data_IF_979511544285
#
_entry.id   IF_979511544285
#
_cell.length_a   1.000
_cell.length_b   1.000
_cell.length_c   1.000
_cell.angle_alpha   90.00
_cell.angle_beta   90.00
_cell.angle_gamma   90.00
#
_symmetry.space_group_name_H-M   'P 1'
#
loop_
_entity.id
_entity.type
_entity.pdbx_description
1 polymer ?
#
# COMPACT_ATOMS: atom_id res chain seq x y z
N UNK A 1 -4.04 32.08 -39.37
CA UNK A 1 -4.23 31.47 -38.17
C UNK A 1 -5.17 32.33 -36.70
N UNK A 2 -6.48 32.71 -36.90
CA UNK A 2 -6.95 32.84 -36.25
C UNK A 2 -6.54 32.45 -34.54
N UNK A 3 -6.93 33.90 -33.59
CA UNK A 3 -6.43 33.77 -32.13
C UNK A 3 -7.24 32.39 -31.87
N UNK A 4 -8.53 32.15 -32.27
CA UNK A 4 -8.90 31.14 -32.07
C UNK A 4 -8.76 29.82 -32.21
N UNK A 5 -8.38 30.00 -32.90
CA UNK A 5 -7.21 28.05 -33.60
C UNK A 5 -6.06 28.03 -33.09
N UNK A 6 -5.87 28.88 -32.34
CA UNK A 6 -4.00 29.12 -31.76
C UNK A 6 -4.66 28.69 -30.13
N UNK A 7 -5.74 28.78 -29.58
CA UNK A 7 -6.32 28.62 -28.37
C UNK A 7 -6.94 27.20 -27.95
N UNK A 8 -7.83 26.94 -29.48
CA UNK A 8 -8.08 25.47 -29.48
C UNK A 8 -7.03 24.57 -29.73
N UNK A 9 -6.07 24.75 -30.19
CA UNK A 9 -4.86 23.72 -30.73
C UNK A 9 -4.20 23.94 -29.29
N UNK A 10 -3.81 24.71 -28.28
CA UNK A 10 -3.40 25.19 -26.99
C UNK A 10 -4.06 24.16 -26.21
N UNK A 11 -5.52 24.30 -25.61
CA UNK A 11 -6.69 23.79 -25.27
C UNK A 11 -6.48 21.75 -25.47
N UNK A 12 -6.17 21.58 -26.97
CA UNK A 12 -6.26 20.24 -27.00
C UNK A 12 -5.61 19.53 -26.80
N UNK A 13 -4.22 19.66 -26.50
CA UNK A 13 -3.02 19.49 -26.03
C UNK A 13 -3.53 18.87 -24.75
N UNK A 14 -4.02 19.62 -23.79
CA UNK A 14 -4.07 19.48 -22.48
C UNK A 14 -5.32 18.63 -22.05
N UNK A 15 -6.49 18.59 -23.36
CA UNK A 15 -7.18 17.53 -23.39
C UNK A 15 -6.81 16.39 -23.32
N UNK A 16 -5.96 16.05 -24.71
CA UNK A 16 -5.52 14.88 -24.75
C UNK A 16 -4.65 14.17 -23.89
N UNK A 17 -3.82 15.09 -22.83
CA UNK A 17 -3.17 14.76 -21.27
C UNK A 17 -4.14 13.92 -20.92
N UNK A 18 -5.82 14.79 -20.50
CA UNK A 18 -6.71 14.48 -19.46
C UNK A 18 -7.40 12.90 -20.06
N UNK A 19 -7.28 12.73 -21.14
CA UNK A 19 -7.87 11.67 -22.47
C UNK A 19 -7.56 10.06 -21.37
N UNK A 20 -8.51 9.17 -21.52
CA UNK A 20 -8.57 7.73 -21.49
C UNK A 20 -7.34 6.86 -21.19
N UNK A 21 -6.25 7.22 -22.62
CA UNK A 21 -5.19 6.31 -22.13
C UNK A 21 -4.21 7.26 -21.77
N UNK A 22 -4.08 8.44 -21.80
CA UNK A 22 -2.96 9.05 -20.16
C UNK A 22 -3.48 9.26 -19.35
N UNK A 23 -4.75 9.30 -18.78
CA UNK A 23 -4.91 8.79 -17.74
C UNK A 23 -4.93 7.47 -16.98
N UNK A 24 -4.77 6.16 -17.78
CA UNK A 24 -4.27 5.15 -17.57
C UNK A 24 -2.76 4.94 -17.37
N UNK A 25 -2.25 5.58 -18.14
CA UNK A 25 -0.76 5.58 -17.91
C UNK A 25 -0.41 6.10 -17.00
N UNK A 26 -0.88 7.65 -16.22
CA UNK A 26 -0.39 8.24 -14.87
C UNK A 26 -1.39 7.14 -13.39
N UNK A 27 -2.09 6.70 -13.60
CA UNK A 27 -2.31 5.55 -12.89
C UNK A 27 -1.69 4.13 -12.89
N UNK A 28 -1.12 3.50 -13.61
CA UNK A 28 -0.31 2.61 -13.44
C UNK A 28 1.09 3.07 -12.95
N UNK A 29 1.67 4.41 -13.01
CA UNK A 29 2.88 4.75 -12.27
C UNK A 29 2.69 4.79 -11.23
N UNK A 30 1.58 6.06 -11.02
CA UNK A 30 1.15 5.95 -9.08
C UNK A 30 0.97 4.79 -8.61
N UNK A 31 0.21 3.94 -9.39
CA UNK A 31 -0.19 2.19 -8.85
C UNK A 31 1.09 2.10 -8.37
N UNK A 32 2.52 1.31 -8.99
CA UNK A 32 3.66 1.10 -9.23
C UNK A 32 4.60 2.12 -7.64
N UNK A 33 4.64 3.26 -7.79
CA UNK A 33 5.54 3.78 -6.76
C UNK A 33 4.40 3.67 -5.39
N UNK A 34 3.18 4.09 -5.22
CA UNK A 34 2.26 3.89 -4.09
C UNK A 34 2.69 2.25 -3.91
N UNK A 35 2.79 1.21 -3.93
CA UNK A 35 2.69 0.06 -4.05
C UNK A 35 4.44 -0.33 -3.61
N UNK A 36 5.19 0.31 -4.12
CA UNK A 36 6.49 -0.08 -3.68
C UNK A 36 6.79 0.96 -2.29
N UNK A 37 6.03 2.32 -2.12
CA UNK A 37 6.11 2.87 -0.23
C UNK A 37 5.47 2.04 -0.04
N UNK A 38 4.36 1.52 -0.15
CA UNK A 38 3.96 0.41 0.76
C UNK A 38 4.68 -0.73 1.17
N UNK A 39 5.22 -1.05 0.64
CA UNK A 39 6.06 -2.72 0.54
C UNK A 39 6.88 -2.29 1.92
N UNK A 40 7.32 -1.25 1.20
CA UNK A 40 8.88 -0.28 1.97
C UNK A 40 8.67 -0.35 3.75
N UNK A 41 7.38 0.57 3.58
CA UNK A 41 7.11 0.84 4.75
C UNK A 41 6.92 -0.63 5.81
N UNK A 42 5.65 -1.49 5.22
CA UNK A 42 5.35 -2.78 5.92
C UNK A 42 7.09 -3.66 6.83
N UNK A 43 7.91 -3.37 5.03
CA UNK A 43 9.10 -3.85 5.67
C UNK A 43 9.56 -3.41 6.65
N UNK A 44 9.67 -2.07 7.04
CA UNK A 44 10.20 -1.53 8.20
C UNK A 44 9.55 -1.23 9.40
N UNK A 45 8.15 -2.02 9.38
CA UNK A 45 7.48 -2.17 10.41
C UNK A 45 6.66 -0.89 10.75
N UNK A 46 6.29 -0.14 10.17
CA UNK A 46 6.14 1.15 10.31
C UNK A 46 4.39 1.60 9.74
N UNK A 47 3.83 2.21 10.63
CA UNK A 47 2.42 2.66 10.32
C UNK A 47 2.45 3.96 9.42
N UNK A 48 1.25 4.74 8.50
CA UNK A 48 1.29 5.84 7.56
C UNK A 48 1.70 7.04 8.45
N UNK A 49 1.72 6.75 9.51
CA UNK A 49 1.57 8.41 10.98
C UNK A 49 3.22 8.22 10.93
N UNK A 50 3.96 7.06 10.70
CA UNK A 50 5.54 6.92 10.36
C UNK A 50 5.75 6.27 12.46
N UNK A 51 4.83 6.16 12.71
CA UNK A 51 5.04 5.05 14.49
C UNK A 51 5.14 3.70 13.99
N UNK A 52 6.04 2.95 15.25
CA UNK A 52 6.13 2.11 14.70
C UNK A 52 4.93 0.53 15.29
N UNK A 53 4.62 -0.30 14.50
CA UNK A 53 4.05 -1.72 14.92
C UNK A 53 4.22 -1.80 16.41
N UNK A 54 3.07 -2.32 16.64
CA UNK A 54 3.19 -2.65 17.98
C UNK A 54 3.11 -4.45 17.91
N UNK A 55 4.25 -4.29 19.14
CA UNK A 55 5.22 -5.68 18.96
C UNK A 55 4.30 -6.93 19.13
N UNK A 56 4.74 -8.01 18.96
CA UNK A 56 4.34 -9.38 18.72
C UNK A 56 4.09 -9.27 20.65
N UNK A 57 3.27 -10.40 21.27
CA UNK A 57 3.31 -11.04 22.18
C UNK A 57 4.23 -12.03 22.13
N UNK A 58 4.98 -12.09 23.77
CA UNK A 58 6.26 -13.05 23.63
C UNK A 58 5.36 -14.17 23.81
N UNK A 59 5.84 -15.57 23.30
CA UNK A 59 5.50 -16.32 23.40
C UNK A 59 5.89 -17.27 24.79
N UNK A 60 5.17 -17.74 25.54
CA UNK A 60 6.17 -18.37 26.58
C UNK A 60 6.94 -19.45 26.49
N UNK A 61 8.37 -18.98 26.97
CA UNK A 61 9.51 -19.96 26.27
C UNK A 61 9.45 -21.34 27.36
N UNK A 62 8.71 -22.72 26.18
CA UNK A 62 8.99 -23.83 27.03
C UNK A 62 10.00 -24.89 26.92
N UNK A 63 10.76 -24.11 26.43
CA UNK A 63 12.09 -25.23 25.48
C UNK A 63 13.03 -24.34 24.74
N UNK A 64 13.39 -22.75 25.06
CA UNK A 64 14.26 -21.73 24.38
C UNK A 64 15.27 -21.14 25.24
N UNK A 65 15.65 -21.47 26.38
CA UNK A 65 16.87 -21.44 27.28
C UNK A 65 18.45 -21.72 26.40
N UNK A 66 18.29 -22.30 25.62
CA UNK A 66 19.37 -23.15 24.76
C UNK A 66 19.70 -22.44 23.40
N UNK A 67 18.89 -21.64 23.19
CA UNK A 67 18.32 -21.16 21.83
C UNK A 67 17.89 -19.16 21.84
N UNK A 68 18.72 -18.98 22.86
CA UNK A 68 18.56 -17.30 23.12
C UNK A 68 19.52 -16.87 22.12
N UNK A 69 19.36 -15.97 21.44
CA UNK A 69 20.00 -15.34 20.34
C UNK A 69 20.03 -15.49 18.61
N UNK A 70 19.39 -17.09 18.84
CA UNK A 70 19.89 -18.06 17.26
C UNK A 70 18.65 -17.64 16.41
N UNK A 71 17.54 -17.47 17.19
CA UNK A 71 16.00 -17.44 16.40
C UNK A 71 15.70 -15.66 16.39
N UNK A 72 16.62 -14.78 15.02
CA UNK A 72 15.50 -13.81 15.17
C UNK A 72 14.47 -13.44 14.54
N UNK A 73 13.51 -13.15 15.26
CA UNK A 73 12.14 -12.98 14.82
C UNK A 73 11.87 -12.62 13.32
N UNK A 74 11.62 -13.22 12.20
CA UNK A 74 11.77 -12.51 11.16
C UNK A 74 10.26 -11.46 11.30
N UNK A 75 10.42 -10.51 10.43
CA UNK A 75 9.77 -9.13 10.75
C UNK A 75 8.36 -9.45 10.58
N UNK A 76 7.22 -9.22 11.06
CA UNK A 76 5.69 -9.22 10.47
C UNK A 76 5.30 -8.74 9.41
N UNK A 77 4.74 -9.66 8.42
CA UNK A 77 4.01 -9.31 6.97
C UNK A 77 4.66 -9.66 6.02
N UNK A 78 6.05 -10.33 6.34
CA UNK A 78 7.05 -10.26 4.85
C UNK A 78 6.75 -10.78 3.90
N UNK A 79 5.57 -11.91 4.12
CA UNK A 79 4.56 -12.20 3.05
C UNK A 79 3.83 -11.63 2.26
N UNK A 80 3.06 -10.87 2.97
CA UNK A 80 2.05 -10.11 2.89
C UNK A 80 2.68 -8.84 1.87
N UNK A 81 3.93 -8.16 1.68
CA UNK A 81 4.20 -7.13 1.12
C UNK A 81 4.85 -7.43 -0.24
N UNK A 82 5.22 -8.84 -0.47
CA UNK A 82 5.73 -9.38 -1.95
C UNK A 82 4.86 -8.89 -2.72
N UNK A 83 5.20 -8.60 -4.38
CA UNK A 83 4.28 -8.22 -4.93
C UNK A 83 3.34 -9.45 -5.22
N UNK A 84 3.35 -10.43 -5.33
CA UNK A 84 2.43 -11.46 -5.26
C UNK A 84 1.07 -11.40 -4.50
N UNK A 85 1.11 -10.78 -3.64
CA UNK A 85 0.24 -10.87 -2.41
C UNK A 85 -0.34 -9.19 -2.41
N UNK A 86 0.53 -8.10 -2.59
CA UNK A 86 0.14 -6.65 -2.35
C UNK A 86 -0.23 -6.52 -4.19
N UNK A 87 -1.29 -6.81 -4.34
CA UNK A 87 -1.73 -6.30 -5.55
C UNK A 87 -2.11 -5.04 -6.25
N UNK A 88 -2.06 -4.40 -7.22
CA UNK A 88 -2.73 -3.40 -7.88
C UNK A 88 -3.31 -3.79 -8.54
N UNK A 89 -4.47 -2.82 -9.01
CA UNK A 89 -5.59 -2.62 -10.12
C UNK A 89 -5.67 -1.25 -10.55
N UNK A 90 -6.12 -1.05 -11.82
CA UNK A 90 -6.12 0.14 -11.98
C UNK A 90 -6.93 -0.12 -13.51
N UNK A 91 -7.87 0.90 -13.60
CA UNK A 91 -8.33 1.38 -15.29
C UNK A 91 -7.74 3.11 -15.58
N UNK A 92 -9.13 3.37 -16.34
CA UNK A 92 -8.71 4.47 -17.10
C UNK A 92 -9.24 6.18 -15.66
N UNK A 93 -10.23 5.60 -14.75
CA UNK A 93 -10.90 6.39 -13.77
C UNK A 93 -10.21 6.23 -12.46
N UNK A 94 -9.65 5.02 -12.01
CA UNK A 94 -9.66 4.08 -10.74
C UNK A 94 -8.23 3.65 -10.76
N UNK A 95 -7.91 3.97 -9.41
CA UNK A 95 -6.92 2.88 -9.13
C UNK A 95 -7.06 2.41 -7.78
N UNK A 96 -6.89 0.99 -7.41
CA UNK A 96 -6.53 0.35 -6.19
C UNK A 96 -5.13 -0.59 -5.77
N UNK A 97 -4.66 -0.52 -4.07
CA UNK A 97 -3.50 -1.27 -4.02
C UNK A 97 -4.06 -1.83 -2.83
N UNK A 98 -3.91 -2.91 -2.66
CA UNK A 98 -4.34 -3.90 -1.41
C UNK A 98 -4.43 -5.33 -1.30
N UNK A 99 -5.14 -6.03 -0.99
CA UNK A 99 -5.00 -7.53 -0.70
C UNK A 99 -6.44 -8.18 -1.15
N UNK A 100 -6.04 -9.27 -1.61
CA UNK A 100 -7.20 -10.24 -2.49
C UNK A 100 -7.71 -11.48 -1.70
N UNK A 101 -8.81 -11.77 -1.43
CA UNK A 101 -9.26 -13.22 -1.08
C UNK A 101 -8.81 -13.42 0.15
N UNK A 102 -8.05 -14.38 0.69
CA UNK A 102 -7.80 -14.94 1.87
C UNK A 102 -7.24 -14.28 2.93
N UNK A 103 -5.84 -13.45 2.26
CA UNK A 103 -5.04 -12.76 2.49
C UNK A 103 -5.78 -11.05 2.75
N UNK A 104 -6.57 -10.93 2.18
CA UNK A 104 -7.38 -9.70 1.85
C UNK A 104 -7.91 -9.49 3.84
N UNK A 105 -8.32 -10.77 4.26
CA UNK A 105 -8.75 -11.12 5.13
C UNK A 105 -7.88 -11.13 6.53
N UNK A 106 -6.45 -11.43 6.39
CA UNK A 106 -5.41 -11.29 7.42
C UNK A 106 -5.18 -9.68 7.41
N UNK A 107 -5.02 -9.05 6.30
CA UNK A 107 -4.40 -7.52 6.30
C UNK A 107 -5.59 -6.90 7.11
N UNK A 108 -7.45 -7.29 6.81
CA UNK A 108 -8.07 -6.26 7.44
C UNK A 108 -8.38 -6.48 9.06
N UNK A 109 -7.90 -7.73 9.85
CA UNK A 109 -7.74 -7.39 11.33
C UNK A 109 -6.59 -7.25 11.78
N UNK A 110 -5.68 -6.99 10.92
CA UNK A 110 -4.45 -6.08 11.34
C UNK A 110 -4.72 -4.20 11.02
N UNK A 111 -5.15 -4.15 9.70
CA UNK A 111 -5.72 -2.91 9.39
C UNK A 111 -6.18 -1.86 10.55
N UNK A 112 -7.56 -2.42 10.85
CA UNK A 112 -8.55 -2.71 11.51
C UNK A 112 -8.58 -3.14 12.80
N UNK A 113 -7.42 -3.54 13.31
CA UNK A 113 -7.82 -3.83 15.02
C UNK A 113 -9.04 -4.81 15.69
N UNK A 114 -9.21 -5.83 14.29
CA UNK A 114 -10.23 -6.58 15.00
C UNK A 114 -10.19 -7.79 15.51
N UNK A 115 -11.61 -8.36 16.16
CA UNK A 115 -11.38 -9.93 16.76
C UNK A 115 -11.01 -10.99 15.80
N UNK A 116 -10.07 -11.92 15.68
CA UNK A 116 -9.91 -13.08 14.86
C UNK A 116 -9.30 -14.26 15.98
N UNK A 117 -9.60 -15.74 15.67
CA UNK A 117 -9.06 -16.73 16.12
C UNK A 117 -7.50 -16.46 15.56
N UNK A 118 -7.03 -17.02 16.67
CA UNK A 118 -5.81 -17.77 16.95
C UNK A 118 -5.31 -18.73 16.00
N UNK A 119 -5.84 -19.47 15.75
CA UNK A 119 -6.05 -21.10 15.42
C UNK A 119 -7.37 -21.90 14.93
N UNK A 120 -7.28 -22.75 13.94
CA UNK A 120 -8.58 -23.57 13.48
C UNK A 120 -8.79 -24.11 14.93
N UNK A 121 -10.54 -23.56 15.29
CA UNK A 121 -11.11 -23.82 16.29
C UNK A 121 -10.46 -23.28 18.13
N UNK A 122 -9.66 -22.03 17.89
CA UNK A 122 -8.72 -21.70 19.07
C UNK A 122 -9.57 -20.32 19.67
N UNK A 123 -8.82 -20.15 20.68
CA UNK A 123 -9.53 -18.77 21.13
C UNK A 123 -9.03 -17.63 20.41
N UNK A 124 -10.07 -16.73 20.39
CA UNK A 124 -10.16 -15.53 19.92
C UNK A 124 -9.39 -14.45 20.64
N UNK A 125 -8.91 -13.53 19.66
CA UNK A 125 -7.97 -12.63 19.94
C UNK A 125 -8.14 -10.80 19.61
N UNK A 126 -8.27 -10.25 20.26
CA UNK A 126 -8.56 -8.71 19.59
C UNK A 126 -7.00 -8.40 19.46
N UNK A 127 -6.76 -8.11 18.11
CA UNK A 127 -5.39 -7.96 17.56
C UNK A 127 -5.29 -6.34 18.07
N UNK A 128 -4.51 -5.62 17.97
CA UNK A 128 -3.91 -4.47 17.84
C UNK A 128 -3.57 -3.80 16.53
N UNK A 129 -3.99 -2.63 15.85
CA UNK A 129 -4.37 -2.15 14.65
C UNK A 129 -2.82 -1.59 14.33
N UNK A 130 -2.34 -2.52 12.91
CA UNK A 130 -0.86 -2.28 12.19
C UNK A 130 -1.51 -1.79 10.99
N UNK A 131 -1.41 -0.45 11.10
CA UNK A 131 -1.83 0.23 9.70
C UNK A 131 -1.28 -0.63 8.66
N UNK A 132 -1.49 -1.51 7.82
CA UNK A 132 -0.83 -1.93 6.27
C UNK A 132 -0.76 -0.87 5.39
N UNK A 133 -2.08 -0.41 5.03
CA UNK A 133 -2.52 0.51 4.23
C UNK A 133 -2.91 2.05 4.14
N UNK A 134 -2.12 2.61 3.62
CA UNK A 134 -2.65 3.87 3.82
C UNK A 134 -1.64 5.05 3.41
N UNK A 135 -1.66 6.56 3.30
CA UNK A 135 -0.54 7.49 2.80
C UNK A 135 -0.05 8.13 3.93
N UNK A 136 1.11 8.43 3.76
CA UNK A 136 2.00 9.23 4.29
C UNK A 136 1.36 10.36 3.49
N UNK A 137 2.81 11.33 4.02
CA UNK A 137 2.88 12.68 3.64
C UNK A 137 3.78 12.60 2.24
N UNK A 138 4.82 11.60 2.50
CA UNK A 138 5.58 11.64 1.42
C UNK A 138 4.88 11.36 0.16
N UNK A 139 3.65 9.91 0.71
CA UNK A 139 2.91 9.03 -1.02
C UNK A 139 2.14 10.14 -0.93
N UNK A 140 1.22 11.12 -0.26
CA UNK A 140 0.55 11.83 -1.10
C UNK A 140 1.10 13.10 -1.97
N UNK A 141 2.65 13.65 -1.62
CA UNK A 141 3.43 14.32 -2.60
C UNK A 141 4.18 13.71 -3.87
N UNK A 142 4.03 12.73 -3.62
CA UNK A 142 4.63 11.63 -4.79
C UNK A 142 3.48 11.19 -5.47
N UNK A 143 2.35 11.11 -5.05
CA UNK A 143 1.10 11.18 -5.95
C UNK A 143 0.66 12.25 -6.96
N UNK A 144 0.31 13.90 -6.11
CA UNK A 144 0.73 14.73 -6.56
C UNK A 144 1.85 15.25 -8.06
N UNK A 145 3.07 14.94 -7.72
CA UNK A 145 3.75 14.75 -8.86
C UNK A 145 3.85 13.74 -9.91
N UNK A 146 3.51 12.67 -9.11
CA UNK A 146 3.18 12.62 -10.71
C UNK A 146 2.12 12.86 -11.54
N UNK A 147 0.96 13.13 -10.88
CA UNK A 147 -0.25 13.74 -11.63
C UNK A 147 -0.01 14.82 -12.31
N UNK A 148 1.00 15.89 -12.03
CA UNK A 148 1.51 16.89 -12.53
C UNK A 148 2.44 16.72 -13.86
N UNK A 149 3.12 15.50 -13.85
CA UNK A 149 4.29 14.97 -14.05
C UNK A 149 3.46 14.55 -15.98
N UNK A 150 2.02 14.22 -15.77
CA UNK A 150 1.27 13.71 -16.64
C UNK A 150 0.39 14.66 -17.47
N UNK A 151 0.48 15.86 -16.66
CA UNK A 151 -0.76 16.98 -17.29
C UNK A 151 0.04 18.03 -18.07
N UNK A 152 1.02 18.56 -17.52
CA UNK A 152 2.41 19.29 -17.87
C UNK A 152 3.06 19.10 -18.73
N UNK A 153 3.24 17.59 -19.01
CA UNK A 153 4.25 17.17 -20.29
C UNK A 153 3.39 17.48 -21.83
#
# INVERSE_FOLDING_TARGET
MSELDAFESWAGHFLAKLEAPARRAALRDIARELRRSQQARIAQQKKPDGTAYEARKPRPKKHLRDKAGRVKRKAMFAKLRQARYLRTENDAMSLAVGFAGRIARVARVHQLGEHARVAPRGPEYKYPARVLLGFTDDDREMIRNLLLMHVVK
#
